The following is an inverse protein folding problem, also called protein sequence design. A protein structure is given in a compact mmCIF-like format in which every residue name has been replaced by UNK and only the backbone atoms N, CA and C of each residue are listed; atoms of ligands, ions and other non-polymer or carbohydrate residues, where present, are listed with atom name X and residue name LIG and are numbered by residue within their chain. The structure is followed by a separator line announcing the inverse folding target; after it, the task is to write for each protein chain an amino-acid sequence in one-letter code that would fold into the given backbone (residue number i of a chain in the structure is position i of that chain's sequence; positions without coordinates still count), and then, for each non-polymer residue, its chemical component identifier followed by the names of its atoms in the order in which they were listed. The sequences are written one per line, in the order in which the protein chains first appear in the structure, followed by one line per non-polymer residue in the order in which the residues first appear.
data_IF_303271928246
#
_entry.id   IF_303271928246
#
_cell.length_a   1.000
_cell.length_b   1.000
_cell.length_c   1.000
_cell.angle_alpha   90.00
_cell.angle_beta   90.00
_cell.angle_gamma   90.00
#
_symmetry.space_group_name_H-M   'P 1'
#
loop_
_entity.id
_entity.type
_entity.pdbx_description
1 polymer ?
#
# COMPACT_ATOMS: atom_id res chain seq x y z
N UNK A 1 -10.93 -7.22 -20.75
CA UNK A 1 -9.98 -7.54 -22.13
C UNK A 1 -8.22 -6.79 -21.47
N UNK A 2 -7.64 -7.36 -21.87
CA UNK A 2 -6.01 -6.57 -22.02
C UNK A 2 -5.49 -7.05 -23.38
N UNK A 3 -5.78 -5.22 -23.30
CA UNK A 3 -4.98 -4.81 -24.81
C UNK A 3 -3.59 -5.34 -24.77
N UNK A 4 -2.67 -6.86 -25.28
CA UNK A 4 -1.80 -6.92 -25.56
C UNK A 4 -1.00 -6.49 -26.74
N UNK A 5 -1.10 -5.14 -26.52
CA UNK A 5 0.04 -4.15 -27.44
C UNK A 5 1.35 -4.53 -28.06
N UNK A 6 1.27 -4.76 -29.21
CA UNK A 6 3.10 -5.55 -30.02
C UNK A 6 3.79 -4.45 -30.49
N UNK A 7 3.88 -3.29 -29.36
CA UNK A 7 4.87 -2.17 -29.45
C UNK A 7 4.72 -1.70 -28.04
N UNK A 8 6.40 -1.23 -27.89
CA UNK A 8 6.52 -0.60 -26.69
C UNK A 8 5.46 0.73 -26.15
N UNK A 9 4.82 0.68 -25.13
CA UNK A 9 4.00 1.25 -24.62
C UNK A 9 4.90 2.84 -23.80
N UNK A 10 4.07 3.85 -24.19
CA UNK A 10 4.81 5.17 -23.26
C UNK A 10 4.37 5.52 -21.92
N UNK A 11 5.50 5.54 -20.93
CA UNK A 11 5.29 6.04 -19.26
C UNK A 11 4.02 6.32 -19.40
N UNK A 12 3.13 7.32 -20.14
CA UNK A 12 2.03 7.77 -19.86
C UNK A 12 0.38 6.57 -19.80
N UNK A 13 0.67 6.05 -21.01
CA UNK A 13 0.08 4.51 -20.88
C UNK A 13 0.40 3.44 -20.05
N UNK A 14 1.64 3.39 -19.38
CA UNK A 14 2.01 1.80 -18.66
C UNK A 14 1.38 2.61 -17.63
N UNK A 15 1.09 3.72 -17.02
CA UNK A 15 0.39 4.87 -15.67
C UNK A 15 -1.07 4.60 -16.16
N UNK A 16 -1.26 4.83 -17.13
CA UNK A 16 -2.89 4.37 -17.17
C UNK A 16 -3.63 3.07 -17.02
N UNK A 17 -2.16 2.00 -17.18
CA UNK A 17 -2.86 0.62 -17.35
C UNK A 17 -2.07 -0.03 -16.06
N UNK A 18 -2.20 0.59 -14.89
CA UNK A 18 -1.64 0.27 -13.37
C UNK A 18 -3.11 -0.22 -12.69
N UNK A 19 -3.26 -1.74 -12.31
CA UNK A 19 -4.47 -1.95 -11.96
C UNK A 19 -4.78 -1.25 -10.82
N UNK A 20 -6.52 -1.11 -10.38
CA UNK A 20 -6.74 -0.30 -9.01
C UNK A 20 -6.28 -1.67 -7.78
N UNK A 21 -5.65 -1.04 -6.72
CA UNK A 21 -5.53 -2.34 -5.44
C UNK A 21 -6.73 -2.75 -5.17
N UNK A 22 -6.81 -4.38 -5.26
CA UNK A 22 -7.96 -5.03 -4.55
C UNK A 22 -8.71 -4.24 -3.54
N UNK A 23 -10.08 -4.41 -2.76
CA UNK A 23 -10.73 -4.00 -2.17
C UNK A 23 -10.53 -4.54 -0.76
N UNK A 24 -9.96 -5.72 -1.24
CA UNK A 24 -9.64 -6.08 0.52
C UNK A 24 -8.28 -5.96 0.87
N UNK A 25 -7.38 -5.39 0.18
CA UNK A 25 -6.10 -4.29 0.20
C UNK A 25 -6.82 -3.44 0.92
N UNK A 26 -7.50 -2.59 0.51
CA UNK A 26 -8.58 -1.03 1.37
C UNK A 26 -8.94 -1.70 2.99
N UNK A 27 -9.67 -2.98 2.62
CA UNK A 27 -10.07 -3.26 3.93
C UNK A 27 -8.96 -3.64 5.06
N UNK A 28 -8.24 -3.86 4.71
CA UNK A 28 -6.92 -4.23 5.55
C UNK A 28 -6.08 -3.29 6.25
N UNK A 29 -6.22 -2.39 5.53
CA UNK A 29 -5.77 -1.08 5.90
C UNK A 29 -6.48 0.19 6.31
N UNK A 30 -7.21 -0.05 6.22
CA UNK A 30 -8.70 0.99 6.97
C UNK A 30 -8.63 -0.05 8.03
N UNK A 31 -8.69 -1.20 8.17
CA UNK A 31 -8.82 -1.28 9.88
C UNK A 31 -7.46 -1.81 10.86
N UNK A 32 -6.78 -1.50 10.16
CA UNK A 32 -5.31 -0.83 10.57
C UNK A 32 -5.26 0.35 11.13
N UNK A 33 -5.35 0.99 10.25
CA UNK A 33 -5.34 2.58 10.69
C UNK A 33 -6.84 2.84 11.54
N UNK A 34 -7.88 2.40 11.77
CA UNK A 34 -8.48 2.72 12.66
C UNK A 34 -7.85 1.75 13.72
N UNK A 35 -7.74 0.83 14.21
CA UNK A 35 -7.49 0.37 15.16
C UNK A 35 -6.18 0.77 16.15
N UNK A 36 -4.87 1.95 15.26
CA UNK A 36 -3.92 2.10 15.40
C UNK A 36 -4.00 4.06 15.79
N UNK A 37 -5.36 4.40 15.16
CA UNK A 37 -5.27 6.06 15.30
C UNK A 37 -5.33 6.48 16.29
N UNK A 38 -4.56 7.36 16.78
CA UNK A 38 -4.43 8.06 17.95
C UNK A 38 -4.04 9.37 17.89
N UNK A 39 -4.70 10.51 18.81
CA UNK A 39 -4.27 12.05 18.68
C UNK A 39 -4.02 12.19 16.71
N UNK A 40 -5.27 12.17 15.99
CA UNK A 40 -5.10 12.26 14.27
C UNK A 40 -4.02 11.33 13.84
N UNK A 41 -2.76 10.60 14.30
CA UNK A 41 -1.89 9.65 13.56
C UNK A 41 -2.29 8.31 13.68
N UNK A 42 -1.91 7.45 12.99
CA UNK A 42 -2.11 6.18 12.98
C UNK A 42 -0.84 5.68 12.15
N UNK A 43 0.01 4.32 12.88
CA UNK A 43 1.22 4.13 12.72
C UNK A 43 0.98 1.92 12.39
N UNK A 44 0.76 2.08 11.26
CA UNK A 44 0.59 0.51 10.74
C UNK A 44 2.23 -0.03 10.60
N UNK A 45 2.54 -1.38 10.86
CA UNK A 45 3.53 -1.96 10.49
C UNK A 45 3.56 -2.89 9.44
N UNK A 46 4.38 -2.53 8.33
CA UNK A 46 4.59 -3.20 7.12
C UNK A 46 4.50 -4.85 7.15
N UNK A 47 4.86 -5.44 8.07
CA UNK A 47 4.86 -7.07 8.47
C UNK A 47 3.47 -7.06 9.02
N UNK A 48 2.96 -6.83 9.17
CA UNK A 48 1.57 -6.28 9.82
C UNK A 48 0.17 -6.54 8.66
N UNK A 49 0.82 -5.17 8.41
CA UNK A 49 -0.33 -5.31 7.01
C UNK A 49 -0.01 -6.60 6.14
N UNK A 50 1.26 -6.70 5.49
CA UNK A 50 1.18 -7.96 4.88
C UNK A 50 0.45 -9.32 5.23
N UNK A 51 1.28 -9.46 6.48
CA UNK A 51 0.04 -10.33 7.07
C UNK A 51 -1.54 -10.95 6.69
N UNK A 52 -1.71 -9.92 7.15
CA UNK A 52 -3.48 -9.63 7.07
C UNK A 52 -4.10 -9.43 5.87
N UNK A 53 -3.22 -9.21 4.97
CA UNK A 53 -3.42 -9.21 3.26
C UNK A 53 -3.00 -10.62 2.96
N UNK A 54 -2.21 -11.61 3.14
CA UNK A 54 -1.93 -12.76 2.57
C UNK A 54 -2.78 -13.73 3.28
N UNK A 55 -3.48 -13.34 4.74
CA UNK A 55 -4.89 -14.19 5.01
C UNK A 55 -6.07 -13.80 4.48
N UNK A 56 -6.45 -12.09 4.37
CA UNK A 56 -7.54 -11.98 3.61
C UNK A 56 -7.85 -12.49 2.45
N UNK A 57 -6.34 -12.46 1.35
CA UNK A 57 -6.46 -13.07 0.02
C UNK A 57 -6.12 -14.27 -0.28
N UNK A 58 -5.87 -15.31 0.47
CA UNK A 58 -5.18 -16.49 0.45
C UNK A 58 -4.08 -16.18 -0.05
N UNK A 59 -3.20 -15.16 -0.16
CA UNK A 59 -1.61 -15.44 -0.86
C UNK A 59 -0.76 -15.53 -0.15
N UNK A 60 0.39 -15.79 -0.81
CA UNK A 60 1.76 -16.23 -0.31
C UNK A 60 2.01 -14.31 0.10
N UNK A 61 3.00 -14.34 1.04
CA UNK A 61 3.84 -12.86 1.39
C UNK A 61 4.72 -12.52 0.03
N UNK A 62 5.55 -13.34 -0.84
CA UNK A 62 5.90 -13.07 -2.35
C UNK A 62 5.35 -12.76 -3.31
N UNK A 63 3.67 -13.63 -3.73
CA UNK A 63 2.72 -12.80 -4.15
C UNK A 63 2.32 -11.53 -4.02
N UNK A 64 1.74 -11.17 -2.98
CA UNK A 64 1.25 -9.77 -2.04
C UNK A 64 2.23 -8.98 -2.66
N UNK A 65 3.77 -8.83 -2.54
CA UNK A 65 4.84 -8.36 -3.10
C UNK A 65 5.07 -8.05 -4.29
N UNK A 66 5.18 -9.22 -4.99
CA UNK A 66 5.32 -9.04 -6.62
C UNK A 66 4.36 -8.13 -7.18
N UNK A 67 3.16 -8.21 -6.44
CA UNK A 67 2.17 -7.34 -7.23
C UNK A 67 1.73 -5.84 -6.24
N UNK A 68 2.50 -5.60 -5.66
CA UNK A 68 2.20 -4.32 -4.98
C UNK A 68 1.11 -3.76 -4.58
N UNK A 69 0.91 -4.95 -3.70
CA UNK A 69 -0.41 -4.79 -2.55
C UNK A 69 -0.35 -4.20 -1.43
N UNK A 70 0.91 -3.69 -1.48
CA UNK A 70 1.09 -2.76 -0.13
C UNK A 70 1.24 -1.02 -0.55
N UNK A 71 1.69 -1.39 -2.18
CA UNK A 71 2.01 0.32 -2.58
C UNK A 71 0.30 1.03 -2.55
N UNK A 72 0.08 1.20 -0.91
CA UNK A 72 -1.35 2.16 -1.22
C UNK A 72 -1.09 3.57 -1.02
N UNK A 73 0.17 4.08 -1.13
CA UNK A 73 0.20 5.21 -0.39
C UNK A 73 -0.39 6.34 -1.22
N UNK A 74 -0.19 6.67 -2.80
CA UNK A 74 -1.15 7.16 -3.65
C UNK A 74 -2.25 6.96 -3.38
N UNK A 75 -2.98 6.29 -3.50
CA UNK A 75 -4.55 5.94 -3.13
C UNK A 75 -5.04 6.40 -1.91
N UNK A 76 -4.46 6.06 -0.83
CA UNK A 76 -4.85 7.23 0.77
C UNK A 76 -4.45 8.34 0.53
N UNK A 77 -3.62 8.98 -0.38
CA UNK A 77 -3.39 10.26 -0.54
C UNK A 77 -4.53 11.18 -1.01
N UNK A 78 -4.92 10.49 -2.64
CA UNK A 78 -5.92 11.16 -2.79
C UNK A 78 -7.10 10.98 -2.09
N UNK A 79 -6.83 10.14 -0.93
CA UNK A 79 -8.40 10.41 -0.15
C UNK A 79 -7.76 11.35 0.98
N UNK A 80 -7.40 12.32 0.85
CA UNK A 80 -7.25 13.67 1.88
C UNK A 80 -6.14 12.75 2.84
N UNK A 81 -5.02 11.62 2.77
CA UNK A 81 -4.06 11.55 4.01
C UNK A 81 -3.02 11.94 3.31
N UNK A 82 -1.85 11.96 4.22
CA UNK A 82 -0.62 12.49 4.13
C UNK A 82 0.09 10.84 4.33
N UNK A 83 0.39 10.17 3.90
CA UNK A 83 1.32 8.76 4.21
C UNK A 83 2.92 8.83 3.54
N UNK A 84 3.52 8.38 4.74
CA UNK A 84 4.99 8.18 4.76
C UNK A 84 5.10 6.76 5.57
N UNK A 85 5.83 6.17 4.20
CA UNK A 85 6.27 4.74 4.42
C UNK A 85 8.18 4.69 5.03
N UNK A 86 8.40 4.38 6.03
CA UNK A 86 9.60 4.29 6.62
C UNK A 86 9.99 2.66 6.53
N UNK A 87 11.24 3.21 6.02
CA UNK A 87 11.41 1.47 5.84
C UNK A 87 13.56 1.65 6.65
N UNK A 88 13.97 0.65 7.53
CA UNK A 88 15.62 0.79 8.07
C UNK A 88 16.70 0.94 6.95
N UNK A 89 17.14 1.38 7.27
CA UNK A 89 18.57 1.70 5.76
C UNK A 89 19.24 0.56 6.35
N UNK A 90 20.54 0.60 5.68
CA UNK A 90 21.40 -0.77 5.04
C UNK A 90 21.97 -1.36 6.29
N UNK A 91 21.51 -0.35 7.62
CA UNK A 91 22.71 -0.92 9.04
C UNK A 91 21.48 -0.74 10.58
N UNK A 92 20.21 -0.52 9.90
CA UNK A 92 19.59 -0.16 10.74
C UNK A 92 18.86 -1.77 11.28
N UNK A 93 17.84 -1.50 12.36
CA UNK A 93 17.02 -3.36 12.47
C UNK A 93 15.97 -2.83 12.88
N UNK A 94 15.00 -1.92 12.73
CA UNK A 94 13.55 -1.45 13.08
C UNK A 94 12.76 -2.17 12.04
N UNK A 95 11.46 -2.25 12.29
CA UNK A 95 10.22 -2.82 11.26
C UNK A 95 10.01 -1.47 10.25
N UNK A 96 9.82 -1.54 9.02
CA UNK A 96 9.42 -0.81 8.43
C UNK A 96 7.64 -0.49 8.70
N UNK A 97 7.11 0.92 8.57
CA UNK A 97 6.01 1.26 9.25
C UNK A 97 5.45 2.35 7.52
N UNK A 98 3.69 2.29 7.79
CA UNK A 98 3.34 3.46 7.42
C UNK A 98 2.65 4.30 8.26
N UNK A 99 3.27 5.73 8.32
CA UNK A 99 2.54 6.39 9.09
C UNK A 99 1.25 6.89 8.47
N UNK A 100 0.43 7.02 8.48
CA UNK A 100 -1.17 7.77 8.19
C UNK A 100 -1.30 9.27 8.83
N UNK A 101 -1.34 10.17 8.39
CA UNK A 101 -1.76 11.59 9.05
C UNK A 101 -3.07 12.40 8.62
N UNK A 102 -3.86 13.21 8.34
CA UNK A 102 -4.87 14.01 7.93
C UNK A 102 -3.97 14.64 6.91
N UNK A 103 -3.60 15.56 5.70
CA UNK A 103 -3.53 15.99 4.85
C UNK A 103 -4.09 17.58 5.62
N UNK A 104 -2.96 18.69 6.42
CA UNK A 104 -2.96 19.47 6.94
C UNK A 104 -3.99 20.31 5.50
N UNK A 105 -5.25 20.87 5.94
CA UNK A 105 -5.84 22.01 4.84
C UNK A 105 -4.74 23.64 4.39
#
# INVERSE_FOLDING_TARGET
MLVMTTKPITPTEAAASVLPLPDAVFAVFNGLIVKNLRGGRAVVRSDAALAEVCVSMGLTSREVLERGYLDVESAYEAAGWKVVYDQPGFNESYQATFTFTAKVK
#
